data_IF_821981030486
#
_entry.id   IF_821981030486
#
_cell.length_a   1.000
_cell.length_b   1.000
_cell.length_c   1.000
_cell.angle_alpha   90.00
_cell.angle_beta   90.00
_cell.angle_gamma   90.00
#
_symmetry.space_group_name_H-M   'P 1'
#
loop_
_entity.id
_entity.type
_entity.pdbx_description
1 polymer ?
#
# COMPACT_ATOMS: atom_id res chain seq x y z
N UNK A 1 -45.34 84.28 26.20
CA UNK A 1 -45.93 83.18 26.85
C UNK A 1 -45.51 81.94 25.73
N UNK A 2 -44.43 81.26 27.03
CA UNK A 2 -44.34 80.23 25.95
C UNK A 2 -45.19 79.07 26.61
N UNK A 3 -45.43 77.63 26.23
CA UNK A 3 -44.93 76.81 25.64
C UNK A 3 -45.87 75.73 24.70
N UNK A 4 -45.08 75.27 24.13
CA UNK A 4 -45.25 73.59 24.00
C UNK A 4 -46.16 73.36 22.45
N UNK A 5 -45.84 71.83 21.87
CA UNK A 5 -44.74 70.19 22.12
C UNK A 5 -45.32 70.00 21.27
N UNK A 6 -43.87 69.68 20.08
CA UNK A 6 -43.36 68.37 19.62
C UNK A 6 -42.26 67.83 19.16
N UNK A 7 -41.43 67.89 20.05
CA UNK A 7 -40.41 66.90 20.19
C UNK A 7 -40.31 65.98 20.11
N UNK A 8 -40.35 65.02 18.85
CA UNK A 8 -39.87 63.51 18.81
C UNK A 8 -38.76 63.20 19.28
N UNK A 9 -39.35 62.88 20.62
CA UNK A 9 -37.72 62.04 21.37
C UNK A 9 -37.00 61.02 20.06
N UNK A 10 -36.47 60.98 19.40
CA UNK A 10 -35.59 59.44 18.73
C UNK A 10 -34.69 58.98 20.15
N UNK A 11 -35.59 58.31 21.22
CA UNK A 11 -34.66 57.73 21.84
C UNK A 11 -33.49 56.87 21.38
N UNK A 12 -32.16 56.80 22.14
CA UNK A 12 -31.13 56.53 21.74
C UNK A 12 -30.67 55.00 21.81
N UNK A 13 -31.96 54.55 22.43
CA UNK A 13 -32.09 52.79 22.95
C UNK A 13 -32.63 51.87 21.54
N UNK A 14 -33.52 52.69 20.50
CA UNK A 14 -34.14 51.57 19.55
C UNK A 14 -33.18 51.63 18.99
N UNK A 15 -32.06 52.78 18.38
CA UNK A 15 -30.85 52.27 18.03
C UNK A 15 -29.90 51.11 17.99
N UNK A 16 -29.93 51.31 19.64
CA UNK A 16 -28.78 50.12 20.04
C UNK A 16 -29.21 48.89 20.34
N UNK A 17 -30.50 49.02 20.36
CA UNK A 17 -31.26 47.44 20.21
C UNK A 17 -31.15 46.92 18.78
N UNK A 18 -31.52 47.44 17.80
CA UNK A 18 -31.56 47.19 16.29
C UNK A 18 -29.96 46.84 16.14
N UNK A 19 -28.70 48.12 16.46
CA UNK A 19 -27.48 47.43 16.06
C UNK A 19 -26.92 46.00 17.34
N UNK A 20 -27.79 45.87 18.49
CA UNK A 20 -27.39 44.41 19.02
C UNK A 20 -27.99 42.93 18.81
N UNK A 21 -29.27 43.65 18.37
CA UNK A 21 -29.83 42.22 17.26
C UNK A 21 -29.81 42.16 15.78
N UNK A 22 -28.74 42.85 15.40
CA UNK A 22 -27.84 42.77 14.05
C UNK A 22 -26.54 41.89 14.48
N UNK A 23 -25.74 42.20 15.50
CA UNK A 23 -24.63 41.91 15.63
C UNK A 23 -25.00 40.41 16.69
N UNK A 24 -26.17 39.91 17.20
CA UNK A 24 -26.31 38.81 17.54
C UNK A 24 -27.14 37.66 16.40
N UNK A 25 -27.31 38.52 15.48
CA UNK A 25 -27.56 37.42 14.09
C UNK A 25 -26.17 37.14 13.18
N UNK A 26 -25.05 37.95 13.27
CA UNK A 26 -24.01 37.78 12.86
C UNK A 26 -23.15 37.08 13.61
N UNK A 27 -23.01 36.46 14.99
CA UNK A 27 -22.66 35.56 16.03
C UNK A 27 -22.96 34.53 15.76
N UNK A 28 -24.38 34.79 14.94
CA UNK A 28 -24.88 32.75 14.88
C UNK A 28 -24.33 31.92 13.74
N UNK A 29 -23.43 32.61 12.98
CA UNK A 29 -22.63 31.71 11.84
C UNK A 29 -21.56 31.02 12.76
N UNK A 30 -21.66 30.13 13.65
CA UNK A 30 -20.80 29.18 14.28
C UNK A 30 -20.35 28.27 13.09
N UNK A 31 -19.38 28.83 12.43
CA UNK A 31 -18.72 27.63 11.32
C UNK A 31 -18.69 26.37 12.27
N UNK A 32 -19.83 25.47 11.81
CA UNK A 32 -19.90 24.15 11.94
C UNK A 32 -18.45 23.15 11.39
N UNK A 33 -17.20 22.97 12.21
CA UNK A 33 -16.14 22.11 11.95
C UNK A 33 -17.05 21.63 10.49
N UNK A 34 -16.62 21.27 9.21
CA UNK A 34 -17.29 20.24 8.07
C UNK A 34 -16.74 19.17 8.79
N UNK A 35 -17.22 18.36 9.29
CA UNK A 35 -16.77 17.03 9.65
C UNK A 35 -16.82 16.37 8.47
N UNK A 36 -15.48 15.80 8.30
CA UNK A 36 -15.30 15.64 6.23
C UNK A 36 -15.81 14.24 6.71
N UNK A 37 -16.59 14.24 5.88
CA UNK A 37 -17.24 12.43 6.13
C UNK A 37 -16.58 11.41 6.24
N UNK A 38 -17.07 10.44 6.44
CA UNK A 38 -15.92 9.62 6.68
C UNK A 38 -15.60 8.84 5.95
N UNK A 39 -15.00 8.42 5.42
CA UNK A 39 -13.84 7.70 4.49
C UNK A 39 -14.67 6.22 4.32
N UNK A 40 -15.41 6.02 3.25
CA UNK A 40 -15.72 4.93 2.87
C UNK A 40 -15.20 4.01 2.36
N UNK A 41 -14.65 2.76 2.99
CA UNK A 41 -13.39 2.07 2.54
C UNK A 41 -13.95 0.58 2.06
N UNK A 42 -15.24 0.40 2.18
CA UNK A 42 -15.72 -0.95 1.61
C UNK A 42 -16.29 -1.66 3.39
N UNK A 43 -16.89 -2.81 3.21
CA UNK A 43 -17.65 -3.61 4.60
C UNK A 43 -17.67 -5.14 4.15
N UNK A 44 -16.84 -5.53 5.29
CA UNK A 44 -17.07 -7.04 5.67
C UNK A 44 -17.92 -7.78 5.86
N UNK A 45 -18.76 -8.56 5.01
CA UNK A 45 -20.35 -9.26 5.45
C UNK A 45 -20.12 -10.30 6.08
N UNK A 46 -19.44 -10.35 6.38
CA UNK A 46 -18.94 -12.08 7.51
C UNK A 46 -18.41 -11.96 8.31
N UNK A 47 -17.98 -12.67 9.59
CA UNK A 47 -17.26 -12.64 10.44
C UNK A 47 -16.27 -13.86 10.16
N UNK A 48 -14.84 -13.54 10.09
CA UNK A 48 -14.27 -14.31 9.63
C UNK A 48 -13.74 -16.10 10.43
N UNK A 49 -14.71 -17.00 10.02
CA UNK A 49 -14.41 -18.29 10.79
C UNK A 49 -13.63 -19.17 9.80
N UNK A 50 -12.63 -20.15 10.91
CA UNK A 50 -12.09 -21.17 9.95
C UNK A 50 -10.81 -21.50 11.20
N UNK A 51 -10.08 -21.98 11.17
CA UNK A 51 -8.85 -22.78 12.14
C UNK A 51 -7.86 -22.80 10.98
N UNK A 52 -6.53 -22.92 11.62
CA UNK A 52 -5.06 -23.30 11.38
C UNK A 52 -5.22 -24.42 11.21
N UNK A 53 -4.75 -24.90 10.07
CA UNK A 53 -4.37 -26.61 9.40
C UNK A 53 -2.43 -26.69 9.90
N UNK A 54 -2.24 -27.71 9.77
CA UNK A 54 -0.56 -27.94 9.71
C UNK A 54 -0.17 -27.93 8.36
N UNK A 55 0.94 -27.21 8.23
CA UNK A 55 1.44 -27.05 6.90
C UNK A 55 2.99 -26.84 6.78
N UNK A 56 3.59 -27.27 5.73
CA UNK A 56 5.17 -26.94 5.51
C UNK A 56 5.09 -25.69 4.40
N UNK A 57 6.04 -24.15 5.06
CA UNK A 57 7.10 -24.33 5.85
C UNK A 57 6.03 -23.86 7.19
N UNK A 58 4.80 -23.60 6.94
CA UNK A 58 4.02 -22.76 7.77
C UNK A 58 2.33 -23.27 8.12
N UNK A 59 1.66 -22.75 9.25
CA UNK A 59 0.37 -23.46 8.74
C UNK A 59 -0.66 -22.43 8.41
N UNK A 60 -1.71 -22.93 7.62
CA UNK A 60 -2.55 -22.50 6.81
C UNK A 60 -3.44 -22.16 7.57
N UNK A 61 -4.47 -21.02 7.03
CA UNK A 61 -5.74 -20.48 7.79
C UNK A 61 -7.15 -21.50 7.07
N UNK A 62 -7.83 -22.34 6.88
CA UNK A 62 -8.93 -22.76 6.54
C UNK A 62 -10.04 -21.69 6.35
N UNK A 63 -10.81 -21.93 5.64
CA UNK A 63 -12.12 -20.97 6.18
C UNK A 63 -13.10 -22.09 6.47
N UNK A 64 -13.79 -21.87 7.50
CA UNK A 64 -14.75 -22.73 7.86
C UNK A 64 -16.08 -22.61 7.06
N UNK A 65 -16.29 -20.66 6.88
CA UNK A 65 -17.86 -20.76 6.61
C UNK A 65 -17.27 -19.64 4.93
N UNK A 66 -18.19 -19.10 4.52
CA UNK A 66 -18.10 -18.41 2.68
C UNK A 66 -17.83 -17.05 3.71
N UNK A 67 -16.53 -15.82 3.08
CA UNK A 67 -16.41 -14.81 3.67
C UNK A 67 -16.03 -13.67 2.50
N UNK A 68 -16.83 -12.86 2.87
CA UNK A 68 -17.36 -11.37 1.96
C UNK A 68 -16.86 -10.39 2.29
N UNK A 69 -16.51 -9.30 1.50
CA UNK A 69 -15.84 -7.95 0.93
C UNK A 69 -16.56 -7.06 -0.22
N UNK A 70 -17.50 -6.38 0.41
CA UNK A 70 -17.57 -5.34 -0.62
C UNK A 70 -16.77 -4.14 -0.58
N UNK A 71 -16.41 -3.79 -2.10
CA UNK A 71 -15.34 -2.63 -1.82
C UNK A 71 -15.83 -1.15 -1.87
N UNK A 72 -15.34 -0.44 -1.83
CA UNK A 72 -16.13 1.10 -2.05
C UNK A 72 -16.70 1.31 -3.17
N UNK A 73 -16.43 0.64 -4.65
CA UNK A 73 -16.64 0.47 -5.63
C UNK A 73 -17.99 -0.35 -5.72
N UNK A 74 -18.69 -0.83 -4.49
CA UNK A 74 -19.79 -1.51 -4.61
C UNK A 74 -19.51 -3.00 -5.57
N UNK A 75 -17.73 -3.23 -5.69
CA UNK A 75 -17.23 -4.51 -6.00
C UNK A 75 -17.70 -6.00 -5.22
N UNK A 76 -18.14 -7.29 -5.29
CA UNK A 76 -18.13 -7.71 -3.85
C UNK A 76 -16.63 -9.06 -4.41
N UNK A 77 -16.60 -9.23 -2.91
CA UNK A 77 -14.81 -10.06 -3.33
C UNK A 77 -15.51 -11.45 -2.65
N UNK A 78 -15.76 -12.80 -2.85
CA UNK A 78 -15.97 -13.77 -2.09
C UNK A 78 -14.65 -14.48 -2.23
N UNK A 79 -14.49 -15.03 -0.79
CA UNK A 79 -13.90 -16.10 -0.70
C UNK A 79 -14.47 -17.83 -0.04
N UNK A 80 -14.31 -18.65 -1.18
CA UNK A 80 -15.69 -20.09 -0.62
C UNK A 80 -15.24 -20.81 0.84
N UNK A 81 -16.15 -21.72 1.53
CA UNK A 81 -15.83 -22.22 2.64
C UNK A 81 -14.63 -23.44 2.09
N UNK A 82 -13.68 -23.68 3.43
CA UNK A 82 -12.95 -24.56 2.87
C UNK A 82 -11.60 -24.09 1.96
N UNK A 83 -11.82 -22.87 1.86
CA UNK A 83 -10.55 -22.41 1.28
C UNK A 83 -8.87 -22.13 2.21
N UNK A 84 -7.98 -22.44 1.98
CA UNK A 84 -7.04 -22.56 2.05
C UNK A 84 -6.34 -21.08 2.08
N UNK A 85 -5.53 -20.40 3.05
CA UNK A 85 -4.84 -18.91 2.78
C UNK A 85 -3.78 -19.22 3.71
N UNK A 86 -2.91 -18.31 3.37
CA UNK A 86 -1.21 -18.86 3.83
C UNK A 86 -1.02 -17.40 4.46
N UNK A 87 -1.51 -16.48 3.86
CA UNK A 87 -0.82 -14.84 4.24
C UNK A 87 0.51 -14.83 3.73
N UNK A 88 0.46 -15.12 2.10
CA UNK A 88 2.04 -15.04 1.75
C UNK A 88 1.96 -14.42 0.91
N UNK A 89 1.24 -13.66 0.54
CA UNK A 89 0.84 -12.72 -0.64
C UNK A 89 2.13 -11.42 -0.41
N UNK A 90 2.27 -10.91 1.01
CA UNK A 90 3.16 -10.27 1.44
C UNK A 90 4.41 -10.79 1.42
N UNK A 91 5.63 -10.67 0.71
CA UNK A 91 6.85 -11.49 0.84
C UNK A 91 7.45 -11.80 1.96
N UNK A 92 8.23 -12.92 2.38
CA UNK A 92 8.53 -13.01 3.17
C UNK A 92 9.52 -12.30 4.38
N UNK A 93 10.52 -11.91 3.41
CA UNK A 93 10.92 -10.67 3.67
C UNK A 93 10.87 -9.42 4.24
N UNK A 94 9.61 -9.11 3.67
CA UNK A 94 9.01 -8.79 4.74
C UNK A 94 7.84 -8.29 5.97
N UNK A 95 8.34 -9.85 6.77
CA UNK A 95 7.02 -9.80 7.63
C UNK A 95 7.43 -9.83 9.21
N UNK A 96 8.87 -9.62 9.10
CA UNK A 96 9.36 -8.72 10.44
C UNK A 96 9.01 -7.67 10.31
N UNK A 97 8.43 -7.18 9.43
CA UNK A 97 8.20 -5.53 9.09
C UNK A 97 6.91 -5.66 9.38
N UNK A 98 5.94 -6.68 8.44
CA UNK A 98 4.60 -6.06 8.49
C UNK A 98 3.77 -7.01 9.31
N UNK A 99 4.40 -7.73 10.34
CA UNK A 99 3.62 -8.27 11.15
C UNK A 99 3.58 -9.57 10.48
N UNK A 100 3.10 -10.67 11.29
CA UNK A 100 2.81 -12.35 10.35
C UNK A 100 1.47 -12.50 9.55
N UNK A 101 1.22 -13.12 8.85
CA UNK A 101 0.28 -13.39 7.52
C UNK A 101 -0.97 -13.12 8.46
N UNK A 102 -1.49 -13.76 9.46
CA UNK A 102 -2.55 -13.67 10.67
C UNK A 102 -2.32 -12.56 11.52
N UNK A 103 -1.39 -11.89 11.89
CA UNK A 103 -1.40 -11.11 12.91
C UNK A 103 -2.43 -9.70 12.94
N UNK A 104 -2.98 -9.06 13.87
CA UNK A 104 -3.27 -7.70 13.69
C UNK A 104 -4.82 -7.39 13.13
N UNK A 105 -4.64 -6.43 12.65
CA UNK A 105 -6.27 -5.57 11.80
C UNK A 105 -5.92 -6.37 10.46
N UNK A 106 -5.56 -6.60 9.91
CA UNK A 106 -5.24 -6.74 8.84
C UNK A 106 -5.84 -8.67 7.83
N UNK A 107 -5.71 -8.51 8.67
CA UNK A 107 -6.36 -10.71 8.41
C UNK A 107 -7.13 -10.69 7.66
N UNK A 108 -8.33 -9.77 7.93
CA UNK A 108 -9.79 -10.27 7.01
C UNK A 108 -9.44 -9.59 5.47
N UNK A 109 -8.18 -8.47 5.43
CA UNK A 109 -7.99 -8.10 4.11
C UNK A 109 -7.18 -9.50 3.33
N UNK A 110 -5.92 -9.75 4.37
CA UNK A 110 -5.32 -11.30 3.85
C UNK A 110 -5.42 -12.14 3.01
N UNK A 111 -6.83 -12.38 3.58
CA UNK A 111 -7.60 -13.56 3.18
C UNK A 111 -8.12 -13.31 2.25
N UNK A 112 -8.87 -12.34 1.79
CA UNK A 112 -9.31 -12.25 0.27
C UNK A 112 -7.92 -11.65 -0.53
N UNK A 113 -7.09 -11.13 -0.21
CA UNK A 113 -5.96 -11.09 -0.96
C UNK A 113 -5.37 -11.97 -1.72
N UNK A 114 -5.29 -13.19 -1.17
CA UNK A 114 -4.39 -14.46 -0.88
C UNK A 114 -5.02 -15.15 -2.05
N UNK A 115 -6.42 -15.46 -1.69
CA UNK A 115 -7.56 -15.86 -2.54
C UNK A 115 -7.88 -15.81 -3.96
N UNK A 116 -7.80 -13.96 -3.98
CA UNK A 116 -7.32 -14.24 -5.09
C UNK A 116 -6.23 -13.49 -6.19
N UNK A 117 -5.05 -13.49 -5.32
CA UNK A 117 -3.62 -13.84 -5.62
C UNK A 117 -3.36 -15.43 -6.35
N UNK A 118 -3.68 -16.41 -5.76
CA UNK A 118 -4.05 -17.76 -5.97
C UNK A 118 -4.88 -18.14 -7.20
N UNK A 119 -6.35 -17.38 -7.03
CA UNK A 119 -6.96 -17.54 -7.84
C UNK A 119 -6.76 -16.92 -9.25
N UNK A 120 -6.36 -15.22 -9.39
CA UNK A 120 -5.98 -14.52 -10.52
C UNK A 120 -7.32 -14.10 -11.41
N UNK A 121 -8.62 -15.07 -10.39
CA UNK A 121 -9.81 -14.23 -11.37
C UNK A 121 -9.95 -12.51 -11.77
N UNK A 122 -9.12 -11.86 -11.08
CA UNK A 122 -9.26 -10.57 -11.51
C UNK A 122 -7.35 -10.24 -11.49
N UNK A 123 -7.66 -8.87 -11.88
CA UNK A 123 -6.37 -8.07 -12.23
C UNK A 123 -5.86 -8.23 -10.94
N UNK A 124 -4.39 -8.38 -11.30
CA UNK A 124 -3.20 -7.79 -9.76
C UNK A 124 -3.54 -6.48 -9.46
N UNK A 125 -3.87 -5.63 -10.57
CA UNK A 125 -4.01 -4.41 -9.73
C UNK A 125 -4.97 -4.05 -8.66
N UNK A 126 -6.26 -4.83 -9.19
CA UNK A 126 -7.34 -4.52 -8.21
C UNK A 126 -7.81 -5.08 -6.80
N UNK A 127 -6.70 -6.63 -7.38
CA UNK A 127 -6.93 -7.37 -6.48
C UNK A 127 -5.53 -6.92 -5.03
N UNK A 128 -4.29 -6.28 -5.21
CA UNK A 128 -3.55 -5.55 -4.50
C UNK A 128 -4.38 -3.89 -3.81
N UNK A 129 -5.13 -3.40 -4.85
CA UNK A 129 -5.26 -2.28 -4.24
C UNK A 129 -6.87 -2.40 -3.52
N UNK A 130 -7.19 -3.57 -3.42
CA UNK A 130 -8.70 -4.28 -2.41
C UNK A 130 -8.22 -4.73 -1.40
N UNK A 131 -6.68 -5.53 -0.95
CA UNK A 131 -6.33 -5.18 0.11
C UNK A 131 -6.16 -4.22 0.82
N UNK A 132 -6.11 -2.85 0.38
CA UNK A 132 -5.63 -1.54 1.25
C UNK A 132 -6.97 -1.75 1.73
N UNK A 133 -8.26 -1.46 1.10
CA UNK A 133 -9.77 -1.18 1.14
C UNK A 133 -9.92 -2.02 2.44
N UNK A 134 -9.68 -3.20 1.88
CA UNK A 134 -10.24 -4.23 3.38
C UNK A 134 -9.55 -4.19 4.34
N UNK A 135 -7.97 -3.01 4.39
CA UNK A 135 -7.34 -2.86 5.95
C UNK A 135 -7.96 -1.56 6.09
N UNK A 136 -8.10 -0.98 5.38
CA UNK A 136 -8.77 0.10 5.82
C UNK A 136 -10.08 0.40 6.78
N UNK A 137 -11.11 -0.66 5.92
CA UNK A 137 -11.91 -0.71 5.94
C UNK A 137 -12.58 -1.62 8.05
N UNK A 138 -11.32 -2.34 8.13
CA UNK A 138 -11.13 -2.68 9.12
C UNK A 138 -10.76 -2.10 9.84
N UNK A 139 -9.98 -0.63 9.77
CA UNK A 139 -9.45 0.05 10.92
C UNK A 139 -7.66 0.14 11.19
N UNK A 140 -6.90 -0.43 10.03
CA UNK A 140 -5.54 -0.30 9.83
C UNK A 140 -5.08 1.28 9.57
N UNK A 141 -4.04 1.77 10.60
CA UNK A 141 -3.97 3.75 9.85
C UNK A 141 -3.60 3.65 8.65
N UNK A 142 -3.77 4.95 7.85
CA UNK A 142 -4.05 4.94 6.61
C UNK A 142 -2.14 5.13 6.09
N UNK A 143 -1.74 4.99 7.13
CA UNK A 143 -0.31 4.56 6.47
C UNK A 143 0.41 3.55 6.23
N UNK A 144 -0.05 2.61 7.38
CA UNK A 144 0.52 1.34 7.12
C UNK A 144 -0.19 0.55 6.35
N UNK A 145 -1.62 0.83 5.76
CA UNK A 145 -2.23 0.42 4.68
C UNK A 145 -1.59 0.77 3.30
N UNK A 146 -1.03 2.13 3.45
CA UNK A 146 -0.51 2.68 1.75
C UNK A 146 0.86 1.79 2.11
N UNK A 147 1.50 1.46 3.47
CA UNK A 147 2.68 1.12 3.19
C UNK A 147 2.39 -0.22 2.30
N UNK A 148 1.79 -1.13 3.03
CA UNK A 148 1.34 -2.59 2.83
C UNK A 148 0.85 -2.80 1.65
N UNK A 149 -0.06 -2.09 0.65
CA UNK A 149 -0.12 -1.70 -0.47
C UNK A 149 0.94 -1.52 -1.76
N UNK A 150 1.51 -1.01 -1.41
CA UNK A 150 2.90 -0.45 -1.81
C UNK A 150 3.65 -1.72 -1.92
N UNK A 151 3.94 -2.22 -1.11
CA UNK A 151 4.73 -3.39 -0.70
C UNK A 151 4.36 -4.90 -1.66
N UNK A 152 3.02 -4.80 -1.39
CA UNK A 152 2.21 -6.22 -2.33
C UNK A 152 2.40 -5.83 -3.74
N UNK A 153 2.18 -4.39 -4.23
CA UNK A 153 2.38 -3.86 -5.70
C UNK A 153 3.63 -4.46 -6.64
N UNK A 154 4.42 -3.62 -5.17
CA UNK A 154 6.00 -3.85 -5.60
C UNK A 154 6.51 -5.41 -5.70
N UNK A 155 6.56 -5.77 -4.82
CA UNK A 155 7.02 -7.62 -4.72
C UNK A 155 6.53 -8.73 -4.89
N UNK A 156 4.75 -8.91 -4.38
CA UNK A 156 3.64 -9.69 -4.46
C UNK A 156 4.12 -10.45 -5.95
N UNK A 157 2.89 -11.59 -6.14
CA UNK A 157 2.98 -11.93 -7.79
C UNK A 157 2.30 -11.05 -8.56
N UNK A 158 2.34 -10.86 -9.48
CA UNK A 158 2.15 -9.92 -10.99
C UNK A 158 1.45 -10.70 -12.14
N UNK A 159 0.70 -10.63 -12.30
CA UNK A 159 -0.66 -11.31 -13.69
C UNK A 159 -1.16 -10.20 -14.27
N UNK A 160 -1.14 -10.63 -15.64
CA UNK A 160 -2.06 -9.86 -16.29
C UNK A 160 -3.61 -10.96 -17.14
N UNK A 161 -4.14 -10.57 -16.92
CA UNK A 161 -5.31 -11.16 -18.11
C UNK A 161 -5.58 -10.73 -19.26
N UNK A 162 -5.65 -11.29 -19.98
CA UNK A 162 -5.26 -11.07 -21.61
C UNK A 162 -6.43 -12.06 -22.03
N UNK A 163 -6.98 -10.81 -23.02
CA UNK A 163 -8.27 -11.62 -23.60
C UNK A 163 -7.71 -12.50 -25.24
N UNK A 164 -8.34 -13.48 -25.19
CA UNK A 164 -7.35 -14.18 -26.22
C UNK A 164 -8.96 -14.89 -26.66
N UNK A 165 -8.84 -15.36 -28.45
CA UNK A 165 -9.80 -15.68 -29.24
C UNK A 165 -9.05 -17.06 -29.14
N UNK A 166 -9.99 -18.14 -28.58
CA UNK A 166 -9.88 -19.87 -28.67
C UNK A 166 -10.94 -20.34 -29.55
N UNK A 167 -10.32 -21.08 -30.63
CA UNK A 167 -11.22 -22.20 -31.47
C UNK A 167 -11.61 -23.08 -30.91
N UNK A 168 -12.73 -23.14 -30.13
CA UNK A 168 -13.40 -24.73 -30.12
C UNK A 168 -13.57 -25.70 -31.03
N UNK A 169 -12.87 -26.19 -31.80
CA UNK A 169 -13.09 -27.29 -32.56
C UNK A 169 -13.61 -28.29 -32.66
N UNK A 170 -14.79 -28.91 -32.79
CA UNK A 170 -15.31 -30.10 -32.92
C UNK A 170 -15.37 -30.71 -33.96
N UNK A 171 -14.36 -31.65 -34.29
CA UNK A 171 -13.72 -32.60 -35.70
C UNK A 171 -14.66 -33.67 -35.66
N UNK A 172 -15.49 -33.96 -36.22
CA UNK A 172 -16.09 -35.63 -36.24
C UNK A 172 -15.30 -36.26 -37.77
N UNK A 173 -15.34 -37.54 -38.02
CA UNK A 173 -15.05 -38.55 -39.16
C UNK A 173 -16.12 -38.67 -39.48
N UNK A 174 -15.81 -38.41 -41.16
CA UNK A 174 -17.17 -38.77 -42.08
C UNK A 174 -16.18 -38.77 -43.45
N UNK A 175 -16.31 -40.50 -43.31
CA UNK A 175 -15.35 -41.35 -44.47
C UNK A 175 -14.19 -40.93 -44.13
N UNK A 176 -13.19 -40.80 -45.08
CA UNK A 176 -11.99 -41.02 -44.98
C UNK A 176 -11.61 -39.51 -44.64
N UNK A 177 -12.12 -38.54 -44.68
CA UNK A 177 -12.32 -37.14 -44.38
C UNK A 177 -12.48 -36.82 -42.97
N UNK A 178 -11.99 -35.64 -42.29
CA UNK A 178 -12.11 -34.88 -40.93
C UNK A 178 -12.95 -34.02 -40.91
N UNK A 179 -14.04 -33.94 -40.81
CA UNK A 179 -14.57 -32.27 -40.63
C UNK A 179 -15.25 -31.63 -39.25
N UNK A 180 -14.23 -30.09 -39.17
CA UNK A 180 -14.62 -29.74 -37.69
C UNK A 180 -15.47 -28.42 -38.05
N UNK A 181 -15.85 -28.46 -36.99
CA UNK A 181 -16.91 -26.95 -36.64
C UNK A 181 -16.38 -26.42 -35.35
N UNK A 182 -16.49 -25.07 -35.22
CA UNK A 182 -16.44 -24.41 -34.39
C UNK A 182 -16.63 -23.30 -34.28
N UNK A 183 -17.17 -22.09 -33.51
CA UNK A 183 -17.76 -21.10 -32.62
C UNK A 183 -16.39 -20.21 -32.17
N UNK A 184 -15.26 -18.75 -32.60
CA UNK A 184 -14.43 -18.79 -31.63
C UNK A 184 -15.34 -17.96 -30.41
N UNK A 185 -14.93 -18.25 -28.90
CA UNK A 185 -14.65 -18.29 -27.75
C UNK A 185 -14.21 -16.86 -27.37
N UNK A 186 -14.15 -16.01 -26.52
CA UNK A 186 -13.23 -15.15 -26.18
C UNK A 186 -12.85 -15.87 -24.50
N UNK A 187 -11.76 -16.22 -24.30
CA UNK A 187 -11.23 -16.44 -23.39
C UNK A 187 -10.30 -15.96 -22.51
N UNK A 188 -10.64 -15.47 -21.10
CA UNK A 188 -9.51 -14.57 -20.55
C UNK A 188 -8.65 -16.23 -20.27
N UNK A 189 -6.80 -15.50 -20.54
CA UNK A 189 -5.60 -16.03 -20.40
C UNK A 189 -4.76 -15.25 -19.49
N UNK A 190 -4.50 -16.25 -18.32
CA UNK A 190 -3.36 -15.75 -17.38
C UNK A 190 -1.93 -15.49 -17.74
N UNK A 191 -1.69 -14.45 -17.95
CA UNK A 191 0.13 -14.07 -17.93
C UNK A 191 0.53 -13.75 -17.22
N UNK A 192 1.89 -14.42 -15.99
CA UNK A 192 2.68 -14.17 -15.24
C UNK A 192 3.57 -13.48 -15.53
N UNK A 193 3.90 -12.35 -14.46
CA UNK A 193 5.34 -11.61 -14.91
C UNK A 193 6.05 -12.35 -13.68
N UNK A 194 7.20 -11.74 -14.32
CA UNK A 194 8.88 -11.97 -13.48
C UNK A 194 8.60 -11.96 -12.19
N UNK A 195 8.92 -12.65 -10.86
CA UNK A 195 8.75 -12.37 -9.65
C UNK A 195 10.23 -11.53 -9.45
N UNK A 196 10.21 -10.35 -8.38
CA UNK A 196 11.41 -9.92 -7.87
C UNK A 196 12.44 -10.81 -7.44
N UNK A 197 13.68 -11.00 -7.25
CA UNK A 197 14.17 -12.19 -6.41
C UNK A 197 15.02 -11.53 -5.37
N UNK A 198 14.29 -11.33 -4.69
CA UNK A 198 14.51 -11.60 -3.03
C UNK A 198 15.55 -12.32 -2.04
N UNK A 199 15.99 -13.57 -3.14
CA UNK A 199 17.18 -14.26 -2.40
C UNK A 199 18.41 -13.69 -2.58
N UNK A 200 18.62 -12.56 -3.81
CA UNK A 200 19.44 -11.70 -4.07
C UNK A 200 20.05 -11.20 -3.26
N UNK A 201 21.51 -10.98 -2.57
CA UNK A 201 21.31 -10.05 -1.11
C UNK A 201 20.72 -8.59 -1.44
N UNK A 202 22.22 -8.21 -2.69
CA UNK A 202 22.30 -6.95 -3.54
C UNK A 202 20.63 -6.31 -3.61
N UNK A 203 19.60 -7.38 -4.24
CA UNK A 203 18.15 -6.96 -4.49
C UNK A 203 17.65 -6.82 -2.95
N UNK A 204 17.62 -7.50 -2.08
CA UNK A 204 17.41 -7.93 -0.84
C UNK A 204 18.13 -6.28 -0.05
N UNK A 205 19.09 -6.46 -0.07
CA UNK A 205 19.55 -4.53 0.75
C UNK A 205 19.03 -3.82 0.20
N UNK A 206 18.91 -3.46 -1.04
CA UNK A 206 17.93 -1.99 -1.70
C UNK A 206 16.39 -2.41 -1.63
N UNK A 207 15.85 -3.53 -1.32
CA UNK A 207 14.64 -3.48 -1.28
C UNK A 207 14.25 -3.31 0.52
N UNK A 208 14.91 -3.30 0.97
CA UNK A 208 14.44 -3.31 2.65
C UNK A 208 14.92 -1.56 2.31
N UNK A 209 16.01 -0.80 2.36
CA UNK A 209 16.48 0.22 2.22
C UNK A 209 15.27 1.39 1.91
N UNK A 210 14.63 1.11 0.58
CA UNK A 210 13.92 1.55 -0.15
C UNK A 210 12.05 1.17 0.98
N UNK A 211 12.11 -0.03 1.08
CA UNK A 211 10.73 0.06 2.56
C UNK A 211 10.86 0.74 3.56
N UNK A 212 12.38 0.84 3.57
CA UNK A 212 12.29 1.90 5.10
C UNK A 212 11.99 3.57 4.31
N UNK A 213 12.72 3.15 3.12
CA UNK A 213 12.57 5.12 3.42
C UNK A 213 10.72 5.57 2.93
N UNK A 214 9.69 4.63 2.29
CA UNK A 214 8.50 4.58 1.94
C UNK A 214 7.96 4.91 3.52
N UNK A 215 8.33 3.47 4.59
CA UNK A 215 7.08 3.65 5.57
C UNK A 215 7.79 5.20 6.66
N UNK A 216 8.98 5.74 6.62
CA UNK A 216 9.28 6.12 7.46
C UNK A 216 8.32 7.71 6.75
N UNK A 217 8.55 8.29 5.23
CA UNK A 217 7.94 8.97 4.48
C UNK A 217 6.31 8.73 4.80
N UNK A 218 5.84 7.94 4.85
CA UNK A 218 4.07 7.76 5.15
C UNK A 218 4.34 8.01 6.29
N UNK A 219 5.10 7.63 7.60
CA UNK A 219 4.96 7.83 8.78
C UNK A 219 4.62 9.27 9.31
N UNK A 220 6.04 10.39 8.55
CA UNK A 220 6.04 11.43 8.66
C UNK A 220 5.11 12.44 8.45
N UNK A 221 4.79 12.03 6.72
CA UNK A 221 3.52 12.78 6.09
C UNK A 221 2.11 12.53 6.92
N UNK A 222 1.80 11.52 7.62
CA UNK A 222 0.50 11.27 8.21
C UNK A 222 -0.08 10.32 6.95
N UNK A 223 0.73 9.62 5.65
CA UNK A 223 0.10 9.05 4.31
C UNK A 223 -0.18 10.11 3.27
N UNK A 224 0.71 11.24 3.49
CA UNK A 224 0.68 12.23 2.14
C UNK A 224 1.51 11.80 1.32
N UNK A 225 2.61 11.47 1.63
CA UNK A 225 4.27 11.24 1.12
C UNK A 225 4.77 10.05 0.51
N UNK A 226 4.70 9.44 -0.14
CA UNK A 226 4.68 8.34 -0.24
C UNK A 226 6.86 7.77 -0.08
N UNK A 227 7.16 8.79 -0.90
CA UNK A 227 8.95 8.42 -0.89
C UNK A 227 9.70 9.88 -1.54
N UNK A 228 10.61 9.99 -1.77
CA UNK A 228 11.40 10.88 -2.18
C UNK A 228 12.25 10.82 -3.82
N UNK A 229 11.81 10.77 -4.65
CA UNK A 229 12.85 10.51 -5.91
C UNK A 229 13.74 11.45 -6.51
N UNK A 230 14.31 11.67 -7.28
CA UNK A 230 15.24 12.87 -7.87
C UNK A 230 14.62 13.92 -8.19
N UNK A 231 13.51 13.76 -8.65
CA UNK A 231 12.56 14.67 -9.03
C UNK A 231 12.00 15.73 -7.71
N UNK A 232 11.71 15.17 -6.52
CA UNK A 232 11.09 15.84 -5.77
C UNK A 232 10.52 14.45 -4.59
N UNK A 233 9.43 14.54 -4.15
CA UNK A 233 8.52 13.99 -3.05
C UNK A 233 7.37 13.65 -4.41
N UNK A 234 7.30 12.41 -3.72
CA UNK A 234 6.13 11.72 -4.28
C UNK A 234 4.71 11.60 -3.71
N UNK A 235 3.91 11.85 -4.55
CA UNK A 235 2.05 11.82 -3.80
C UNK A 235 2.13 10.19 -3.71
N UNK A 236 0.92 9.76 -2.40
CA UNK A 236 0.94 9.00 -1.67
C UNK A 236 -1.07 8.73 -1.98
N UNK A 237 -1.20 9.29 -3.25
CA UNK A 237 -2.44 8.44 -3.85
C UNK A 237 -2.55 6.71 -4.02
N UNK A 238 -3.78 6.18 -4.10
CA UNK A 238 -3.72 5.02 -4.46
C UNK A 238 -3.40 4.81 -6.31
N UNK A 239 -3.30 5.72 -6.94
CA UNK A 239 -2.65 5.58 -7.98
C UNK A 239 -1.10 6.31 -8.27
N UNK A 240 -0.63 7.27 -7.82
CA UNK A 240 0.84 7.22 -7.19
C UNK A 240 1.46 5.78 -6.67
N UNK A 241 0.85 5.15 -5.87
CA UNK A 241 1.31 4.15 -4.89
C UNK A 241 1.91 2.96 -6.42
N UNK A 242 0.69 3.09 -7.00
CA UNK A 242 0.25 1.85 -7.87
C UNK A 242 1.52 2.24 -9.30
N UNK A 243 1.98 3.20 -9.95
CA UNK A 243 2.87 3.59 -10.68
C UNK A 243 3.97 3.62 -9.95
N UNK A 244 4.51 4.20 -8.66
CA UNK A 244 5.46 4.09 -8.20
C UNK A 244 5.98 2.51 -7.73
N UNK A 245 5.33 1.79 -7.50
CA UNK A 245 5.11 0.29 -7.58
C UNK A 245 5.74 -0.40 -8.69
N UNK A 246 5.04 -0.11 -10.16
CA UNK A 246 5.39 -0.48 -11.04
C UNK A 246 7.20 0.03 -11.75
N UNK A 247 7.53 1.21 -11.46
CA UNK A 247 8.51 1.74 -11.53
C UNK A 247 9.76 0.65 -10.85
N UNK A 248 9.17 0.76 -9.37
CA UNK A 248 10.42 0.15 -8.63
C UNK A 248 10.52 -1.63 -8.92
N UNK A 249 9.53 -2.44 -9.43
CA UNK A 249 9.31 -3.55 -9.74
C UNK A 249 10.30 -3.24 -11.15
N UNK A 250 10.08 -2.76 -12.28
CA UNK A 250 11.30 -2.51 -13.24
C UNK A 250 12.38 -2.94 -12.81
N UNK A 251 12.62 -1.91 -11.59
CA UNK A 251 14.40 -1.69 -11.50
C UNK A 251 14.82 -3.07 -10.62
N UNK A 252 14.22 -3.70 -9.57
CA UNK A 252 14.51 -4.71 -9.19
C UNK A 252 14.14 -6.20 -9.91
N UNK A 253 13.23 -5.84 -10.78
CA UNK A 253 13.03 -7.11 -11.79
C UNK A 253 14.50 -7.26 -12.48
N UNK A 254 15.17 -6.56 -13.51
CA UNK A 254 15.76 -6.21 -14.30
C UNK A 254 17.72 -6.36 -13.75
N UNK A 255 17.06 -5.77 -12.77
CA UNK A 255 18.84 -5.46 -11.61
C UNK A 255 19.75 -4.34 -12.03
N UNK A 256 19.14 -3.46 -12.73
CA UNK A 256 19.62 -2.38 -13.00
C UNK A 256 20.10 -1.91 -12.34
N UNK A 257 20.60 -1.69 -11.29
CA UNK A 257 20.55 -0.85 -10.14
C UNK A 257 21.39 0.57 -10.18
N UNK A 258 22.83 0.12 -11.02
CA UNK A 258 23.87 1.16 -11.43
C UNK A 258 23.33 2.20 -12.12
N UNK A 259 22.46 1.61 -13.32
CA UNK A 259 22.10 2.65 -14.62
C UNK A 259 20.62 3.31 -14.04
N UNK A 260 20.57 2.52 -13.14
CA UNK A 260 18.98 3.34 -12.38
C UNK A 260 19.41 3.89 -11.32
N UNK A 261 20.26 4.21 -10.47
CA UNK A 261 20.54 4.48 -9.52
C UNK A 261 19.67 5.40 -8.95
N UNK A 262 19.68 6.46 -9.94
CA UNK A 262 19.05 8.08 -9.72
C UNK A 262 17.25 7.76 -9.67
N UNK A 263 16.79 6.51 -10.04
CA UNK A 263 15.61 5.98 -9.86
C UNK A 263 15.06 5.62 -8.73
N UNK A 264 16.44 4.96 -8.02
CA UNK A 264 15.79 4.30 -6.20
C UNK A 264 16.27 5.76 -5.87
N UNK A 265 16.09 6.73 -6.07
CA UNK A 265 15.82 7.86 -4.98
C UNK A 265 16.65 7.91 -3.95
N UNK A 266 15.82 8.46 -2.63
CA UNK A 266 16.41 8.38 -1.15
C UNK A 266 16.25 6.90 -0.89
N UNK A 267 16.91 6.23 0.09
CA UNK A 267 17.18 5.37 0.82
C UNK A 267 17.89 5.40 1.90
N UNK A 268 17.11 4.60 3.23
CA UNK A 268 17.51 5.18 4.46
C UNK A 268 17.82 2.97 4.92
N UNK A 269 18.70 3.11 5.97
CA UNK A 269 18.78 2.10 6.49
C UNK A 269 17.65 1.77 7.34
N UNK A 270 17.54 0.09 7.66
CA UNK A 270 16.39 -0.29 8.07
C UNK A 270 16.63 -0.50 9.34
N UNK A 271 16.37 -0.79 10.31
CA UNK A 271 16.61 -0.94 11.88
C UNK A 271 16.01 -1.23 12.86
N UNK A 272 14.66 -1.61 12.27
CA UNK A 272 13.26 -1.85 13.30
C UNK A 272 12.90 -3.21 13.26
N UNK A 273 12.17 -3.58 14.29
CA UNK A 273 10.96 -5.09 14.08
C UNK A 273 9.92 -4.78 14.17
N UNK A 274 9.22 -4.38 12.79
CA UNK A 274 7.43 -4.05 13.39
C UNK A 274 7.38 -2.67 12.64
N UNK A 275 6.45 -2.31 11.99
CA UNK A 275 5.64 -1.36 11.60
C UNK A 275 5.13 0.01 12.60
N UNK A 276 4.73 -0.85 13.63
CA UNK A 276 5.05 0.10 14.49
C UNK A 276 5.75 0.81 15.64
N UNK A 277 7.14 0.05 15.09
CA UNK A 277 8.38 0.66 15.19
C UNK A 277 9.20 1.48 14.96
N UNK A 278 8.32 1.80 13.63
CA UNK A 278 9.12 2.65 12.30
C UNK A 278 9.04 4.40 12.81
N UNK A 279 10.14 4.81 12.90
CA UNK A 279 10.26 6.19 13.44
C UNK A 279 9.51 6.94 12.00
N UNK A 280 9.74 8.18 12.42
CA UNK A 280 8.99 9.37 11.57
C UNK A 280 10.94 10.05 11.07
N UNK A 281 10.87 10.88 9.78
CA UNK A 281 12.25 11.31 9.67
C UNK A 281 12.20 12.20 10.65
N UNK A 282 13.97 12.84 10.97
CA UNK A 282 14.29 13.54 12.41
C UNK A 282 13.60 14.93 11.74
N UNK A 283 13.08 15.41 13.27
CA UNK A 283 12.42 16.68 13.20
C UNK A 283 10.80 16.46 12.45
N UNK A 284 10.37 15.68 12.17
CA UNK A 284 9.06 15.83 11.21
C UNK A 284 9.62 16.44 9.61
N UNK A 285 11.09 16.53 9.32
CA UNK A 285 11.29 16.74 8.07
C UNK A 285 11.73 15.81 7.16
N UNK A 286 10.99 16.02 5.71
CA UNK A 286 11.23 14.86 4.89
C UNK A 286 13.33 15.46 4.39
N UNK A 287 13.81 13.98 4.25
CA UNK A 287 14.74 14.23 3.09
C UNK A 287 14.51 14.57 2.10
N UNK A 288 16.04 15.60 1.36
CA UNK A 288 15.68 15.94 -0.10
C UNK A 288 16.82 15.01 -0.89
N UNK A 289 16.65 15.03 -1.54
CA UNK A 289 17.46 14.13 -2.53
C UNK A 289 18.90 14.54 -2.81
N UNK A 290 19.05 15.76 -3.00
CA UNK A 290 20.10 16.43 -3.09
C UNK A 290 20.87 16.45 -1.81
N UNK A 291 20.25 16.80 -0.70
CA UNK A 291 21.40 16.38 0.84
C UNK A 291 21.30 14.76 0.75
N UNK A 292 20.64 13.49 0.21
CA UNK A 292 21.38 12.36 0.42
C UNK A 292 22.43 12.37 0.13
N UNK A 293 23.11 11.13 1.13
CA UNK A 293 24.61 10.71 1.10
C UNK A 293 25.12 10.60 0.01
N UNK A 294 25.68 10.02 -1.22
CA UNK A 294 26.35 9.07 -1.79
C UNK A 294 26.72 7.98 -1.45
N UNK A 295 26.47 6.68 -1.63
CA UNK A 295 26.83 5.54 -0.81
C UNK A 295 28.52 4.78 -2.32
N UNK A 296 29.58 6.11 -1.04
CA UNK A 296 30.93 5.70 -1.49
C UNK A 296 31.63 5.09 -0.44
N UNK A 297 33.00 4.20 -0.86
CA UNK A 297 33.74 3.31 0.58
C UNK A 297 34.25 4.53 1.27
N UNK A 298 34.07 5.96 1.34
CA UNK A 298 34.25 7.03 2.47
C UNK A 298 33.13 7.06 3.43
N UNK A 299 32.07 6.67 2.75
CA UNK A 299 30.19 7.49 3.63
C UNK A 299 29.89 6.33 3.74
N UNK A 300 30.44 5.30 3.79
CA UNK A 300 29.58 3.75 4.13
C UNK A 300 29.10 3.86 5.79
N UNK A 301 30.67 4.26 6.32
CA UNK A 301 30.05 4.93 8.21
C UNK A 301 28.60 5.93 8.52
N UNK A 302 29.09 6.83 7.73
CA UNK A 302 27.72 7.70 7.52
C UNK A 302 26.46 7.17 7.53
N UNK A 303 26.34 6.62 6.42
CA UNK A 303 25.31 5.39 6.20
C UNK A 303 24.80 4.76 7.20
N UNK A 304 25.74 3.85 7.48
CA UNK A 304 25.80 2.66 9.04
C UNK A 304 25.45 3.64 10.38
N UNK A 305 25.76 5.15 10.35
CA UNK A 305 25.26 5.99 11.37
C UNK A 305 23.67 6.29 11.51
N UNK A 306 22.60 5.78 10.49
CA UNK A 306 21.60 5.87 9.77
C UNK A 306 21.16 7.21 9.10
N UNK A 307 22.49 7.79 8.37
CA UNK A 307 22.18 8.93 7.20
C UNK A 307 21.55 8.42 6.24
N UNK A 308 20.26 9.15 5.73
CA UNK A 308 19.56 8.55 4.73
C UNK A 308 20.83 8.94 3.58
N UNK A 309 20.89 8.18 2.50
CA UNK A 309 21.54 8.07 1.31
C UNK A 309 20.98 7.97 -0.04
N UNK A 310 21.67 7.79 -1.68
CA UNK A 310 21.29 7.55 -2.80
C UNK A 310 22.63 6.85 -3.59
N UNK A 311 22.31 6.28 -4.45
CA UNK A 311 23.30 5.26 -5.18
C UNK A 311 23.63 6.28 -6.25
N UNK A 312 24.65 5.98 -7.01
CA UNK A 312 25.23 6.36 -7.89
C UNK A 312 25.74 5.22 -9.23
N UNK A 313 26.37 5.26 -10.21
CA UNK A 313 26.62 4.77 -11.01
C UNK A 313 28.12 3.45 -10.56
N UNK A 314 28.22 4.22 -9.37
CA UNK A 314 29.17 3.21 -8.71
C UNK A 314 29.05 2.63 -7.46
N UNK A 315 28.28 3.04 -7.09
CA UNK A 315 27.69 2.54 -5.50
C UNK A 315 27.65 0.64 -5.86
N UNK A 316 27.38 0.48 -6.50
CA UNK A 316 27.02 -1.36 -7.29
C UNK A 316 28.11 -2.24 -6.31
N UNK A 317 29.34 -1.96 -6.25
CA UNK A 317 30.10 -2.54 -5.51
C UNK A 317 30.38 -2.50 -4.03
N UNK A 318 29.54 -2.00 -3.55
CA UNK A 318 29.06 -1.59 -2.02
C UNK A 318 27.63 -2.34 -1.93
N UNK A 319 27.10 -2.59 -2.76
CA UNK A 319 25.68 -3.52 -2.07
C UNK A 319 26.37 -4.87 -1.43
N UNK A 320 25.61 -5.54 -0.65
CA UNK A 320 25.77 -6.84 0.22
C UNK A 320 26.71 -6.62 1.50
N UNK A 321 28.01 -6.19 1.25
CA UNK A 321 28.53 -6.82 2.86
C UNK A 321 28.36 -4.84 3.64
N UNK A 322 28.16 -4.30 3.44
CA UNK A 322 28.26 -2.78 3.93
C UNK A 322 27.15 -2.35 4.65
N UNK A 323 25.89 -2.70 3.57
CA UNK A 323 24.46 -2.28 4.28
C UNK A 323 24.25 -3.04 5.20
N UNK A 324 24.25 -3.32 6.70
CA UNK A 324 24.15 -4.33 7.73
C UNK A 324 23.18 -5.07 8.10
N UNK A 325 22.43 -5.72 7.02
CA UNK A 325 21.55 -6.44 6.77
C UNK A 325 21.25 -7.60 7.82
N UNK A 326 22.48 -7.82 8.71
CA UNK A 326 22.76 -9.22 9.61
C UNK A 326 21.85 -8.65 10.95
N UNK A 327 20.97 -7.51 11.34
CA UNK A 327 19.57 -7.33 11.47
C UNK A 327 18.37 -7.93 11.46
N UNK A 328 18.47 -8.44 9.85
CA UNK A 328 17.10 -10.04 9.67
C UNK A 328 17.38 -10.65 10.49
N UNK A 329 19.00 -11.36 10.81
CA UNK A 329 18.65 -12.56 11.67
C UNK A 329 18.47 -12.66 13.17
N UNK A 330 16.81 -11.76 12.97
CA UNK A 330 16.43 -11.62 14.11
C UNK A 330 15.15 -13.40 13.96
N UNK A 331 16.30 -14.37 14.99
CA UNK A 331 15.04 -15.37 14.54
C UNK A 331 14.37 -15.94 14.09
N UNK A 332 15.34 -17.16 13.63
CA UNK A 332 14.50 -18.39 12.85
C UNK A 332 14.65 -19.14 14.36
N UNK A 333 13.78 -18.81 15.68
CA UNK A 333 13.96 -19.39 16.79
C UNK A 333 12.36 -19.20 17.02
N UNK A 334 12.12 -20.34 16.68
CA UNK A 334 11.62 -21.79 18.00
C UNK A 334 11.66 -23.10 17.59
N UNK A 335 12.55 -23.41 17.36
CA UNK A 335 12.83 -25.29 17.83
C UNK A 335 12.23 -25.29 19.48
N UNK A 336 10.78 -25.71 19.24
CA UNK A 336 10.43 -26.93 19.84
C UNK A 336 9.08 -27.00 19.49
#
# INVERSE_FOLDING_TARGET
MSPDVQRYLQHPWEKAMRILAFLLVLVGLSASPAMAAPEFFGEFRDPLEGRFVDAQPRPMFKLAAQFRFVDPNGLLWIVPPGKEVDGASIPQAFWSFIGGPFEGAYIKASVIHDHYCNEKSRTEHDTHRNFYYGMRANGVEEWKAKFMYWAVATFGPKWKLDKRVAQNLKCNPMGDKIFCSGLPEVKLTISSLPTIDLNDPDTLALALSKASTVARSLKTSNGKVLDISASGQVGASLDDIAKNADQYRSVFSTKDYGKSAAKLGVLSQWNVSGLDQVKAWDNSEMPRYNAAVVLTPDTVKKVQSGKYFKLDANSGALLGDQLDLKSLEIKSGHSR
#
